data_IF_390044522069
#
_entry.id   IF_390044522069
#
_cell.length_a   1.000
_cell.length_b   1.000
_cell.length_c   1.000
_cell.angle_alpha   90.00
_cell.angle_beta   90.00
_cell.angle_gamma   90.00
#
_symmetry.space_group_name_H-M   'P 1'
#
loop_
_entity.id
_entity.type
_entity.pdbx_description
1 polymer ?
#
# COMPACT_ATOMS: atom_id res chain seq x y z
N UNK A 1 -24.40 -20.87 13.89
CA UNK A 1 -24.18 -19.40 13.06
C UNK A 1 -22.95 -19.04 12.24
N UNK A 2 -23.16 -18.60 10.84
CA UNK A 2 -22.54 -18.19 9.97
C UNK A 2 -22.24 -16.96 10.22
N UNK A 3 -21.33 -16.27 10.26
CA UNK A 3 -20.73 -14.61 10.12
C UNK A 3 -20.84 -14.17 8.57
N UNK A 4 -21.34 -13.46 8.28
CA UNK A 4 -21.19 -12.30 6.88
C UNK A 4 -20.20 -12.62 6.26
N UNK A 5 -19.04 -12.01 7.38
CA UNK A 5 -17.18 -12.18 7.33
C UNK A 5 -16.71 -13.22 6.46
N UNK A 6 -17.06 -14.45 6.97
CA UNK A 6 -16.95 -15.84 6.51
C UNK A 6 -17.14 -16.15 5.58
N UNK A 7 -18.15 -15.19 4.83
CA UNK A 7 -18.74 -15.92 3.61
C UNK A 7 -18.24 -15.06 2.59
N UNK A 8 -17.77 -13.26 2.91
CA UNK A 8 -16.86 -12.50 2.26
C UNK A 8 -15.47 -13.03 1.95
N UNK A 9 -15.23 -13.49 2.82
CA UNK A 9 -13.72 -14.46 3.25
C UNK A 9 -13.49 -15.44 1.86
N UNK A 10 -14.98 -16.53 2.22
CA UNK A 10 -14.77 -17.16 1.21
C UNK A 10 -15.11 -17.03 -0.65
N UNK A 11 -15.43 -15.61 -0.38
CA UNK A 11 -15.93 -15.34 -2.15
C UNK A 11 -14.34 -14.66 -2.53
N UNK A 12 -13.76 -13.98 -1.59
CA UNK A 12 -12.58 -13.64 -2.52
C UNK A 12 -11.11 -14.62 -2.70
N UNK A 13 -11.89 -16.25 -2.43
CA UNK A 13 -11.18 -17.19 -3.27
C UNK A 13 -11.46 -17.61 -4.17
N UNK A 14 -13.13 -17.39 -4.48
CA UNK A 14 -13.40 -18.04 -5.63
C UNK A 14 -13.47 -17.32 -7.23
N UNK A 15 -12.20 -17.00 -6.84
CA UNK A 15 -11.66 -16.01 -8.52
C UNK A 15 -11.93 -16.58 -9.80
N UNK A 16 -12.42 -16.46 -10.86
CA UNK A 16 -12.86 -16.67 -11.89
C UNK A 16 -13.81 -17.87 -12.07
N UNK A 17 -15.23 -18.13 -10.90
CA UNK A 17 -16.16 -18.82 -11.11
C UNK A 17 -17.32 -17.66 -11.53
N UNK A 18 -17.92 -17.94 -12.38
CA UNK A 18 -19.84 -17.00 -12.59
C UNK A 18 -20.55 -16.42 -11.16
N UNK A 19 -20.83 -16.10 -11.12
CA UNK A 19 -21.72 -15.56 -9.66
C UNK A 19 -23.03 -16.76 -9.36
N UNK A 20 -23.28 -17.37 -10.50
CA UNK A 20 -24.07 -19.15 -10.28
C UNK A 20 -23.15 -19.68 -9.38
N UNK A 21 -22.29 -20.05 -9.80
CA UNK A 21 -21.24 -20.95 -9.32
C UNK A 21 -20.67 -20.81 -7.86
N UNK A 22 -20.46 -19.37 -7.88
CA UNK A 22 -20.11 -18.74 -6.39
C UNK A 22 -21.55 -18.83 -5.62
N UNK A 23 -22.95 -19.05 -5.73
CA UNK A 23 -23.76 -18.81 -5.01
C UNK A 23 -24.05 -20.10 -4.78
N UNK A 24 -23.48 -21.46 -5.90
CA UNK A 24 -24.01 -22.75 -5.74
C UNK A 24 -22.92 -23.55 -4.36
N UNK A 25 -21.40 -22.63 -4.58
CA UNK A 25 -20.56 -23.06 -3.51
C UNK A 25 -20.75 -22.47 -2.30
N UNK A 26 -21.18 -21.40 -2.15
CA UNK A 26 -21.33 -20.54 -0.76
C UNK A 26 -22.35 -21.23 -0.31
N UNK A 27 -23.87 -21.74 -1.16
CA UNK A 27 -24.72 -22.59 0.09
C UNK A 27 -24.16 -23.94 0.45
N UNK A 28 -23.41 -24.64 -0.47
CA UNK A 28 -22.56 -26.05 -0.39
C UNK A 28 -21.85 -25.68 1.50
N UNK A 29 -21.02 -24.72 0.92
CA UNK A 29 -19.95 -24.48 1.86
C UNK A 29 -20.92 -23.35 3.25
N UNK A 30 -21.66 -22.76 3.41
CA UNK A 30 -22.81 -22.52 4.07
C UNK A 30 -24.01 -22.62 4.35
N UNK A 31 -24.51 -23.77 4.81
CA UNK A 31 -25.80 -24.60 4.26
C UNK A 31 -27.01 -23.37 5.52
N UNK A 32 -26.43 -23.05 6.34
CA UNK A 32 -27.37 -22.20 7.41
C UNK A 32 -27.04 -20.67 6.96
N UNK A 33 -26.51 -20.50 5.75
CA UNK A 33 -26.75 -19.03 5.57
C UNK A 33 -27.56 -18.36 4.83
N UNK A 34 -28.46 -17.38 5.61
CA UNK A 34 -29.75 -17.13 4.88
C UNK A 34 -29.43 -16.27 3.66
N UNK A 35 -30.19 -16.19 2.62
CA UNK A 35 -30.38 -15.78 0.86
C UNK A 35 -29.95 -14.56 1.43
N UNK A 36 -30.04 -13.70 2.16
CA UNK A 36 -29.93 -12.04 3.18
C UNK A 36 -28.82 -12.14 3.16
N UNK A 37 -27.82 -13.21 3.77
CA UNK A 37 -26.61 -13.22 4.26
C UNK A 37 -25.92 -13.14 3.57
N UNK A 38 -25.58 -13.88 2.38
CA UNK A 38 -25.43 -14.12 0.71
C UNK A 38 -25.48 -13.20 0.40
N UNK A 39 -26.41 -12.63 -0.20
CA UNK A 39 -26.63 -11.15 -0.87
C UNK A 39 -25.60 -10.12 -0.24
N UNK A 40 -25.73 -9.26 1.00
CA UNK A 40 -24.79 -8.74 1.81
C UNK A 40 -23.83 -8.81 1.94
N UNK A 41 -23.22 -10.00 2.00
CA UNK A 41 -21.35 -11.04 1.54
C UNK A 41 -21.17 -10.12 0.13
N UNK A 42 -21.80 -10.80 -0.96
CA UNK A 42 -21.29 -10.16 -2.37
C UNK A 42 -21.73 -8.47 -2.40
N UNK A 43 -22.21 -7.61 -1.90
CA UNK A 43 -22.47 -6.58 -1.87
C UNK A 43 -21.22 -6.02 -0.86
N UNK A 44 -20.61 -6.42 -0.25
CA UNK A 44 -19.24 -6.21 0.41
C UNK A 44 -18.63 -6.07 -0.29
N UNK A 45 -18.38 -7.36 -0.84
CA UNK A 45 -17.02 -8.57 -1.48
C UNK A 45 -16.78 -7.29 -3.00
N UNK A 46 -17.85 -7.02 -3.50
CA UNK A 46 -18.00 -6.09 -4.52
C UNK A 46 -17.33 -4.34 -4.45
N UNK A 47 -18.18 -4.36 -3.17
CA UNK A 47 -17.72 -2.71 -2.90
C UNK A 47 -15.76 -2.74 -2.36
N UNK A 48 -15.39 -3.78 -1.27
CA UNK A 48 -14.01 -3.86 -1.36
C UNK A 48 -12.86 -4.10 -2.98
N UNK A 49 -13.52 -4.96 -4.08
CA UNK A 49 -13.05 -4.67 -4.94
C UNK A 49 -13.02 -3.86 -6.04
N UNK A 50 -14.03 -3.00 -5.73
CA UNK A 50 -14.21 -1.71 -6.47
C UNK A 50 -13.36 -0.62 -5.63
N UNK A 51 -12.88 -0.92 -4.36
CA UNK A 51 -12.21 0.57 -4.14
C UNK A 51 -10.39 -0.41 -4.52
N UNK A 52 -10.26 -1.75 -4.25
CA UNK A 52 -9.13 -1.77 -5.27
C UNK A 52 -8.85 -1.42 -5.99
N UNK A 53 -9.75 -1.64 -7.27
CA UNK A 53 -9.69 -1.58 -8.59
C UNK A 53 -9.73 -0.14 -9.07
N UNK A 54 -9.95 0.96 -8.07
CA UNK A 54 -9.63 2.39 -8.12
C UNK A 54 -8.39 2.73 -7.25
N UNK A 55 -7.89 2.11 -6.20
CA UNK A 55 -6.63 1.48 -5.59
C UNK A 55 -5.61 1.36 -6.94
N UNK A 56 -5.47 0.27 -7.32
CA UNK A 56 -4.83 -0.02 -8.62
C UNK A 56 -4.41 1.13 -9.78
N UNK A 57 -5.79 1.58 -10.54
CA UNK A 57 -5.82 2.49 -11.09
C UNK A 57 -5.18 4.13 -10.97
N UNK A 58 -5.23 4.06 -9.49
CA UNK A 58 -4.45 5.04 -8.87
C UNK A 58 -2.77 4.72 -9.34
N UNK A 59 -2.65 3.99 -8.48
CA UNK A 59 -0.92 3.72 -8.36
C UNK A 59 -0.85 3.31 -10.20
N UNK A 60 -1.31 2.99 -11.07
CA UNK A 60 -1.14 2.39 -12.29
C UNK A 60 -1.08 4.04 -12.70
N UNK A 61 -1.95 4.77 -12.73
CA UNK A 61 -1.71 5.85 -13.27
C UNK A 61 -0.36 6.84 -12.73
N UNK A 62 -0.10 6.60 -11.51
CA UNK A 62 0.99 6.97 -10.92
C UNK A 62 2.05 6.26 -11.46
N UNK A 63 2.47 5.33 -11.67
CA UNK A 63 3.21 4.69 -12.86
C UNK A 63 3.62 5.05 -13.73
N UNK A 64 2.66 5.68 -14.58
CA UNK A 64 2.63 6.19 -16.63
C UNK A 64 3.51 7.52 -16.38
N UNK A 65 3.63 8.28 -14.98
CA UNK A 65 4.04 9.28 -14.91
C UNK A 65 5.55 9.57 -14.51
N UNK A 66 5.64 8.32 -13.78
CA UNK A 66 7.45 8.11 -13.68
C UNK A 66 7.79 7.41 -14.99
N UNK A 67 7.70 7.12 -16.14
CA UNK A 67 8.19 6.72 -16.88
C UNK A 67 8.54 7.87 -18.07
N UNK A 68 7.36 8.54 -18.01
CA UNK A 68 8.07 10.64 -18.14
C UNK A 68 9.21 10.48 -17.88
N UNK A 69 9.44 10.67 -16.62
CA UNK A 69 10.46 11.35 -15.87
C UNK A 69 11.71 10.57 -16.36
N UNK A 70 11.62 9.14 -16.86
CA UNK A 70 12.68 8.29 -16.97
C UNK A 70 13.25 8.41 -18.23
N UNK A 71 12.29 9.00 -19.40
CA UNK A 71 12.19 9.19 -20.71
C UNK A 71 13.44 9.54 -21.05
N UNK A 72 14.37 9.39 -22.26
CA UNK A 72 15.41 9.88 -22.68
C UNK A 72 16.77 9.77 -21.91
N UNK A 73 16.61 8.88 -20.28
CA UNK A 73 17.37 8.90 -19.74
C UNK A 73 18.35 7.55 -19.72
N UNK A 74 19.60 7.54 -19.11
CA UNK A 74 20.45 6.45 -19.59
C UNK A 74 19.90 5.22 -18.73
N UNK A 75 20.44 3.57 -19.10
CA UNK A 75 20.25 2.62 -18.64
C UNK A 75 20.56 3.03 -16.90
N UNK A 76 20.13 2.90 -15.70
CA UNK A 76 20.28 2.67 -14.34
C UNK A 76 19.89 3.78 -13.74
N UNK A 77 19.86 4.84 -14.25
CA UNK A 77 19.63 6.20 -13.75
C UNK A 77 18.53 5.97 -13.12
N UNK A 78 18.43 6.13 -11.58
CA UNK A 78 17.42 6.42 -10.74
C UNK A 78 16.27 7.49 -10.66
N UNK A 79 14.65 7.21 -10.80
CA UNK A 79 13.74 8.24 -11.11
C UNK A 79 13.92 9.58 -10.07
N UNK A 80 15.03 9.94 -9.54
CA UNK A 80 15.45 10.54 -8.66
C UNK A 80 16.20 11.37 -9.10
N UNK A 81 17.42 10.88 -9.57
CA UNK A 81 18.42 11.51 -10.61
C UNK A 81 17.97 11.86 -11.95
N UNK A 82 17.06 11.18 -12.58
CA UNK A 82 16.32 11.57 -13.84
C UNK A 82 15.21 12.93 -13.62
N UNK A 83 14.70 13.20 -12.40
CA UNK A 83 14.00 14.44 -12.28
C UNK A 83 15.28 15.30 -11.59
N UNK A 84 15.88 15.43 -11.21
CA UNK A 84 16.95 16.24 -10.72
C UNK A 84 17.88 16.78 -11.86
N UNK A 85 17.91 15.88 -13.24
CA UNK A 85 18.47 16.50 -14.21
C UNK A 85 17.12 16.86 -14.96
N UNK A 86 16.01 16.41 -15.21
CA UNK A 86 15.00 17.24 -15.88
C UNK A 86 14.70 18.31 -15.30
N UNK A 87 14.71 18.62 -13.58
CA UNK A 87 14.49 19.85 -13.49
C UNK A 87 14.89 21.01 -13.66
N UNK A 88 16.48 20.62 -13.56
CA UNK A 88 17.10 21.76 -13.90
C UNK A 88 17.41 21.86 -15.38
N UNK A 89 16.89 21.67 -16.62
CA UNK A 89 15.99 22.22 -17.84
C UNK A 89 14.74 22.53 -17.87
N UNK A 90 14.06 23.00 -16.75
CA UNK A 90 12.60 23.65 -16.68
C UNK A 90 11.51 22.80 -16.54
N UNK A 91 11.77 21.16 -16.73
CA UNK A 91 10.89 20.30 -16.40
C UNK A 91 9.96 20.32 -15.42
N UNK A 92 8.35 20.48 -15.92
CA UNK A 92 7.63 21.12 -14.71
C UNK A 92 7.34 19.57 -14.07
N UNK A 93 7.18 18.26 -14.53
CA UNK A 93 6.54 17.42 -13.60
C UNK A 93 7.78 17.02 -13.02
N UNK A 94 9.12 17.30 -13.38
CA UNK A 94 10.21 16.85 -12.58
C UNK A 94 10.52 17.68 -11.46
N UNK A 95 9.74 19.21 -11.47
CA UNK A 95 9.95 20.16 -10.50
C UNK A 95 9.14 19.63 -9.46
N UNK A 96 7.57 19.15 -10.05
CA UNK A 96 6.56 18.28 -9.31
C UNK A 96 6.91 17.45 -8.26
N UNK A 97 7.49 16.85 -9.29
CA UNK A 97 7.94 15.15 -8.47
C UNK A 97 9.11 15.48 -7.29
N UNK A 98 10.12 16.70 -7.67
CA UNK A 98 11.61 16.87 -6.44
C UNK A 98 10.43 17.56 -5.19
N UNK A 99 9.34 18.35 -5.89
CA UNK A 99 8.75 19.33 -4.50
C UNK A 99 7.94 18.07 -3.64
N UNK A 100 7.28 17.09 -4.14
CA UNK A 100 6.46 16.57 -3.51
C UNK A 100 7.55 14.97 -2.53
N UNK A 101 8.32 14.67 -2.94
CA UNK A 101 9.28 13.66 -2.43
C UNK A 101 10.33 14.03 -1.51
N UNK A 102 10.02 15.83 -1.69
CA UNK A 102 10.96 16.77 -0.60
C UNK A 102 9.86 17.35 0.48
N UNK A 103 8.61 16.72 0.04
CA UNK A 103 7.29 17.62 0.64
C UNK A 103 7.51 17.48 2.51
N UNK A 104 7.60 17.74 3.71
CA UNK A 104 7.51 17.51 5.04
C UNK A 104 6.39 16.38 5.26
N UNK A 105 5.32 15.92 4.61
CA UNK A 105 5.00 15.07 4.90
C UNK A 105 5.60 13.86 4.07
N UNK A 106 5.98 13.59 2.78
CA UNK A 106 7.25 12.49 2.99
C UNK A 106 8.13 12.25 3.45
N UNK A 107 8.73 13.22 3.81
CA UNK A 107 10.21 13.05 4.75
C UNK A 107 9.74 12.33 5.71
N UNK A 108 8.90 13.18 6.77
CA UNK A 108 8.20 12.27 7.80
C UNK A 108 7.88 11.33 7.83
N UNK A 109 7.61 10.84 6.98
CA UNK A 109 6.55 9.45 6.72
C UNK A 109 7.43 8.42 6.70
N UNK A 110 8.69 9.07 5.41
CA UNK A 110 10.27 7.79 5.56
C UNK A 110 11.08 7.64 6.65
N UNK A 111 10.81 8.97 7.55
CA UNK A 111 11.33 9.11 8.81
C UNK A 111 11.07 7.51 9.51
N UNK A 112 9.95 8.17 9.77
CA UNK A 112 8.48 6.96 11.07
C UNK A 112 8.98 5.85 10.52
N UNK A 113 8.81 5.10 9.02
CA UNK A 113 8.79 3.99 7.85
C UNK A 113 10.40 3.48 9.11
N UNK A 114 11.14 4.40 8.60
CA UNK A 114 12.66 3.59 8.87
C UNK A 114 12.94 3.54 10.45
N UNK A 115 12.37 4.52 11.15
CA UNK A 115 11.97 4.07 12.90
C UNK A 115 11.33 2.52 13.03
N UNK A 116 9.85 2.54 12.50
CA UNK A 116 9.44 1.21 12.86
C UNK A 116 10.22 0.37 12.10
N UNK A 117 10.80 -0.11 11.28
CA UNK A 117 11.52 -0.99 10.48
C UNK A 117 13.06 -1.11 11.58
N UNK A 118 13.93 -0.29 11.79
CA UNK A 118 14.57 -0.56 13.50
C UNK A 118 14.29 -0.50 14.37
N UNK A 119 13.03 -0.30 15.01
CA UNK A 119 12.23 -0.97 16.28
C UNK A 119 11.94 -2.04 16.39
N UNK A 120 11.34 -3.14 15.08
CA UNK A 120 10.76 -4.19 15.17
C UNK A 120 12.01 -5.57 14.44
N UNK A 121 11.72 -5.93 15.63
CA UNK A 121 12.63 -7.22 15.33
C UNK A 121 13.01 -8.03 13.70
N UNK A 122 11.38 -8.53 13.18
CA UNK A 122 11.71 -9.15 12.18
C UNK A 122 11.93 -8.18 11.12
N UNK A 123 12.56 -7.13 10.98
CA UNK A 123 13.11 -6.31 10.33
C UNK A 123 14.27 -6.35 10.04
N UNK A 124 15.36 -6.41 9.19
CA UNK A 124 16.51 -6.36 9.09
C UNK A 124 17.03 -5.26 7.85
N UNK A 125 18.57 -4.66 8.49
CA UNK A 125 18.74 -3.82 7.71
C UNK A 125 19.31 -4.07 6.47
N UNK A 126 19.45 -4.29 5.19
CA UNK A 126 20.18 -4.43 4.61
C UNK A 126 21.57 -3.68 3.55
N UNK A 127 21.20 -2.39 3.76
CA UNK A 127 22.26 -1.20 3.75
C UNK A 127 21.75 0.04 4.01
N UNK A 128 21.84 1.24 3.56
CA UNK A 128 20.67 2.38 3.41
C UNK A 128 19.93 2.47 2.71
N UNK A 129 18.85 2.85 4.18
CA UNK A 129 17.51 2.94 3.20
C UNK A 129 16.85 1.48 3.04
N UNK A 130 17.45 0.31 2.92
CA UNK A 130 17.01 -1.21 2.70
C UNK A 130 16.69 -2.16 3.86
N UNK A 131 15.58 -2.57 3.65
CA UNK A 131 14.97 -3.26 5.08
C UNK A 131 14.84 -4.49 3.92
N UNK A 132 14.80 -5.98 5.19
CA UNK A 132 14.33 -7.02 4.63
C UNK A 132 13.40 -7.73 5.71
N UNK A 133 12.26 -8.01 5.61
CA UNK A 133 11.54 -8.71 5.98
C UNK A 133 11.69 -10.03 6.57
N UNK A 134 11.77 -10.33 7.75
CA UNK A 134 12.47 -11.70 8.23
C UNK A 134 10.94 -12.57 8.86
N UNK A 135 10.17 -11.77 9.21
CA UNK A 135 8.64 -12.33 9.59
C UNK A 135 8.06 -13.42 8.64
N UNK A 136 7.18 -13.92 9.67
CA UNK A 136 6.07 -15.01 8.91
C UNK A 136 5.55 -14.39 8.03
N UNK A 137 4.81 -14.51 6.54
CA UNK A 137 3.88 -14.33 6.12
C UNK A 137 4.51 -13.13 5.21
N UNK A 138 3.20 -12.02 4.79
CA UNK A 138 3.69 -11.20 3.50
C UNK A 138 4.34 -10.03 4.53
N UNK A 139 5.28 -9.02 4.72
CA UNK A 139 5.39 -8.22 5.53
C UNK A 139 4.07 -6.78 5.20
N UNK A 140 4.21 -6.32 6.79
CA UNK A 140 3.21 -5.34 6.40
C UNK A 140 3.07 -4.43 6.33
N UNK A 141 2.42 -3.02 5.57
CA UNK A 141 2.07 -2.10 4.60
C UNK A 141 3.22 -1.14 5.66
N UNK A 142 3.43 0.02 4.31
CA UNK A 142 4.14 1.22 5.15
C UNK A 142 3.44 2.40 6.42
N UNK A 143 2.06 1.73 6.19
CA UNK A 143 1.38 2.40 6.83
C UNK A 143 0.82 2.35 8.09
N UNK A 144 0.44 0.37 7.94
CA UNK A 144 0.42 -0.04 9.45
C UNK A 144 2.09 -0.34 9.97
N UNK A 145 3.39 0.16 9.61
CA UNK A 145 4.29 -0.33 10.28
C UNK A 145 4.00 1.36 11.28
N UNK A 146 3.74 2.54 10.55
CA UNK A 146 4.17 3.70 10.97
C UNK A 146 3.30 4.10 12.16
N UNK A 147 2.06 3.82 11.68
CA UNK A 147 1.00 3.33 12.35
C UNK A 147 1.31 2.40 13.95
N UNK A 148 1.45 1.43 14.04
CA UNK A 148 2.46 0.46 14.76
C UNK A 148 3.34 1.06 15.73
N UNK A 149 4.26 2.15 15.24
CA UNK A 149 5.44 2.95 15.72
C UNK A 149 4.94 4.44 16.17
N UNK A 150 4.01 4.70 15.94
CA UNK A 150 3.52 5.62 16.58
C UNK A 150 2.81 5.80 17.62
N UNK A 151 2.13 4.31 17.79
CA UNK A 151 1.21 3.55 18.76
C UNK A 151 2.43 3.18 20.24
N UNK A 152 3.45 2.30 19.68
CA UNK A 152 4.02 1.77 20.42
C UNK A 152 5.30 3.33 21.13
N UNK A 153 5.66 3.86 20.32
CA UNK A 153 7.16 4.56 20.43
C UNK A 153 6.14 5.66 20.21
N UNK A 154 4.98 6.50 21.03
CA UNK A 154 4.88 8.01 20.33
C UNK A 154 5.66 8.87 20.72
N UNK A 155 6.52 9.09 22.10
CA UNK A 155 7.92 10.10 22.25
C UNK A 155 8.90 10.06 20.74
N UNK A 156 8.97 9.40 20.60
CA UNK A 156 10.10 8.94 19.66
C UNK A 156 9.76 9.60 18.11
N UNK A 157 8.35 8.92 17.94
CA UNK A 157 7.52 9.41 17.07
C UNK A 157 7.39 10.98 16.52
N UNK A 158 6.99 11.55 17.93
CA UNK A 158 6.89 12.80 18.25
C UNK A 158 8.05 13.72 17.82
N UNK A 159 9.00 12.99 18.53
CA UNK A 159 10.33 13.82 18.02
C UNK A 159 11.01 13.57 16.44
N UNK A 160 10.62 12.27 15.62
CA UNK A 160 11.30 12.87 14.53
C UNK A 160 9.92 13.61 13.60
N UNK A 161 8.83 13.43 14.11
CA UNK A 161 7.76 14.67 13.28
C UNK A 161 8.10 16.14 13.94
N UNK A 162 9.01 16.47 14.92
CA UNK A 162 9.53 17.90 15.07
C UNK A 162 10.49 17.92 14.39
N UNK A 163 11.79 16.78 14.33
CA UNK A 163 12.82 17.20 14.11
C UNK A 163 12.51 17.31 12.22
N UNK A 164 12.24 16.60 11.48
CA UNK A 164 11.88 16.62 10.11
C UNK A 164 10.99 17.49 9.58
N UNK A 165 10.10 17.74 10.15
CA UNK A 165 8.65 18.84 9.98
C UNK A 165 9.21 20.53 10.13
N UNK A 166 10.18 20.59 11.38
CA UNK A 166 10.88 21.71 11.37
C UNK A 166 11.64 22.59 10.10
#
# INVERSE_FOLDING_TARGET
MTKTVDIVAALGQMQGLTIEQMFARLGEQFPDAGLDQIEAAFKIAASDADETARRLQREAAALEGMGELLDGMPKGTTVRQAAEIKAKRGDQLAIAFLAHINSPEVRIGEALWRAACEADPRWSKRGEGAYAWKGKGEPPSGEMMIEWFQTTHPTEARRIEAEVGG
#
